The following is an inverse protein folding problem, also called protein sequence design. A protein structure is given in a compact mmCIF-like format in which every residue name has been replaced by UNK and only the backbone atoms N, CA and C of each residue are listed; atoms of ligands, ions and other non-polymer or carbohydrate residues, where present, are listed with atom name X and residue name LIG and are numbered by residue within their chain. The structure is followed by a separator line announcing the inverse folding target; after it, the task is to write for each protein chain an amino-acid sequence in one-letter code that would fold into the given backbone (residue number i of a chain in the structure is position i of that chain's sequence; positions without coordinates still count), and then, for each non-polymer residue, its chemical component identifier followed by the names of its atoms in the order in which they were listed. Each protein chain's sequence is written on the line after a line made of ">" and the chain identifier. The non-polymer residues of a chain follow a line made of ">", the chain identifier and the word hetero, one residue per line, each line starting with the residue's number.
data_IF_194567134450
#
_entry.id   IF_194567134450
#
_cell.length_a   1.000
_cell.length_b   1.000
_cell.length_c   1.000
_cell.angle_alpha   90.00
_cell.angle_beta   90.00
_cell.angle_gamma   90.00
#
_symmetry.space_group_name_H-M   'P 1'
#
loop_
_entity.id
_entity.type
_entity.pdbx_description
1 polymer ?
#
# COMPACT_ATOMS: atom_id res chain seq x y z
N UNK A 1 54.42 19.87 17.22
CA UNK A 1 54.42 21.38 16.89
C UNK A 1 53.53 21.55 16.50
N UNK A 2 52.70 22.42 16.28
CA UNK A 2 51.57 22.83 15.73
C UNK A 2 51.74 24.17 14.63
N UNK A 3 50.65 25.24 14.15
CA UNK A 3 49.88 25.48 14.52
C UNK A 3 48.80 25.63 13.31
N UNK A 4 47.41 25.83 14.44
CA UNK A 4 46.53 26.34 13.51
C UNK A 4 46.63 27.98 13.49
N UNK A 5 45.55 28.52 13.01
CA UNK A 5 44.73 29.83 13.42
C UNK A 5 43.60 29.40 12.06
N UNK A 6 42.73 30.01 11.86
CA UNK A 6 41.78 31.07 13.30
C UNK A 6 40.56 31.68 12.53
N UNK A 7 39.42 31.57 13.23
CA UNK A 7 38.40 32.29 13.48
C UNK A 7 38.07 33.27 12.40
N UNK A 8 36.85 33.64 12.23
CA UNK A 8 36.19 34.31 11.53
C UNK A 8 34.59 34.66 11.45
N UNK A 9 34.08 35.51 12.53
CA UNK A 9 32.74 35.92 13.42
C UNK A 9 32.56 36.84 12.23
N UNK A 10 31.34 37.01 12.05
CA UNK A 10 30.41 38.22 11.50
C UNK A 10 28.96 38.30 11.91
N UNK A 11 28.70 38.63 12.79
CA UNK A 11 28.18 40.28 13.15
C UNK A 11 26.57 40.74 12.75
N UNK A 12 25.82 40.20 13.70
CA UNK A 12 24.23 40.90 13.48
C UNK A 12 24.04 41.78 13.61
N UNK A 13 23.49 42.90 12.78
CA UNK A 13 22.75 44.26 12.87
C UNK A 13 21.30 44.00 13.10
N UNK A 14 21.05 44.50 14.11
CA UNK A 14 19.69 45.12 14.55
C UNK A 14 19.71 46.26 14.33
N UNK A 15 18.52 46.48 13.41
CA UNK A 15 17.91 47.83 12.92
C UNK A 15 16.47 48.13 13.64
N UNK A 16 16.09 48.26 14.43
CA UNK A 16 14.64 49.02 15.19
C UNK A 16 14.39 50.46 15.05
N UNK A 17 13.48 50.83 14.29
CA UNK A 17 12.69 51.49 14.72
C UNK A 17 11.43 51.75 15.41
N UNK A 18 10.88 53.05 16.07
CA UNK A 18 9.64 52.60 16.75
C UNK A 18 8.81 53.91 16.74
N UNK A 19 7.95 54.16 16.93
CA UNK A 19 7.06 55.39 17.30
C UNK A 19 5.55 55.76 15.94
N UNK A 20 4.41 56.12 16.48
CA UNK A 20 3.28 56.32 16.16
C UNK A 20 1.92 56.03 16.45
N UNK A 21 2.07 57.13 17.76
CA UNK A 21 0.56 56.91 18.81
C UNK A 21 -0.40 57.71 17.36
N UNK A 22 -1.64 57.62 17.65
CA UNK A 22 -2.57 58.21 16.95
C UNK A 22 -4.31 57.54 17.40
N UNK A 23 -4.50 58.39 18.80
CA UNK A 23 -5.78 58.14 18.85
C UNK A 23 -7.41 58.82 18.24
N UNK A 24 -7.92 58.14 18.12
CA UNK A 24 -9.45 59.16 17.50
C UNK A 24 -10.27 58.40 17.50
N UNK A 25 -11.71 58.05 18.77
CA UNK A 25 -13.11 57.98 18.72
C UNK A 25 -13.83 56.93 17.75
N UNK A 26 -14.60 56.95 17.94
CA UNK A 26 -15.91 55.68 17.89
C UNK A 26 -17.01 56.41 17.48
N UNK A 27 -17.71 55.62 16.25
CA UNK A 27 -19.13 55.05 17.21
C UNK A 27 -19.23 53.92 16.55
N UNK A 28 -20.55 53.31 17.55
CA UNK A 28 -20.93 51.96 17.43
C UNK A 28 -21.99 51.79 16.53
N UNK A 29 -22.10 50.68 15.56
CA UNK A 29 -22.95 49.92 14.50
C UNK A 29 -23.27 48.18 14.92
N UNK A 30 -24.49 48.36 15.62
CA UNK A 30 -24.91 46.66 14.74
C UNK A 30 -24.02 45.35 14.65
N UNK A 31 -24.07 44.62 15.70
CA UNK A 31 -23.74 43.38 15.80
C UNK A 31 -25.00 42.59 14.64
N UNK A 32 -23.99 42.03 13.39
CA UNK A 32 -25.02 41.17 12.61
C UNK A 32 -24.19 39.52 12.88
N UNK A 33 -25.08 39.19 13.87
CA UNK A 33 -24.96 37.74 14.25
C UNK A 33 -24.84 36.75 12.60
N UNK A 34 -23.51 36.61 12.05
CA UNK A 34 -23.12 35.71 10.99
C UNK A 34 -22.60 34.63 11.78
N UNK A 35 -23.56 33.74 11.77
CA UNK A 35 -22.78 32.40 12.15
C UNK A 35 -22.15 31.52 10.84
N UNK A 36 -20.93 31.00 11.00
CA UNK A 36 -20.00 30.45 10.11
C UNK A 36 -21.59 29.72 8.88
N UNK A 37 -21.45 29.88 7.70
CA UNK A 37 -22.06 28.62 6.78
C UNK A 37 -21.43 27.73 7.09
N UNK A 38 -22.12 26.87 6.98
CA UNK A 38 -21.69 25.36 7.07
C UNK A 38 -21.20 24.80 5.48
N UNK A 39 -19.71 25.09 5.46
CA UNK A 39 -19.51 24.14 3.87
C UNK A 39 -19.96 23.01 3.89
N UNK A 40 -20.40 23.69 2.26
CA UNK A 40 -21.01 22.05 1.40
C UNK A 40 -20.04 21.15 1.68
N UNK A 41 -20.45 19.68 1.98
CA UNK A 41 -19.99 18.37 2.26
C UNK A 41 -19.01 18.34 0.50
N UNK A 42 -18.00 17.71 1.01
CA UNK A 42 -17.07 16.99 0.00
C UNK A 42 -17.62 16.85 -1.10
N UNK A 43 -17.72 16.77 -2.34
CA UNK A 43 -18.39 16.03 -3.60
C UNK A 43 -18.06 14.53 -3.93
N UNK A 44 -19.09 13.68 -3.63
CA UNK A 44 -18.83 12.11 -3.88
C UNK A 44 -17.69 11.51 -4.58
N UNK A 45 -16.62 10.98 -4.51
CA UNK A 45 -15.62 10.59 -5.45
C UNK A 45 -16.29 9.66 -6.97
N UNK A 46 -15.96 10.10 -7.87
CA UNK A 46 -16.39 9.48 -9.24
C UNK A 46 -15.83 7.87 -9.05
N UNK A 47 -17.07 7.46 -9.46
CA UNK A 47 -16.47 6.01 -9.52
C UNK A 47 -15.52 5.40 -10.82
N UNK A 48 -14.72 5.10 -9.92
CA UNK A 48 -13.60 4.54 -11.44
C UNK A 48 -14.35 3.63 -12.36
N UNK A 49 -14.82 3.73 -13.02
CA UNK A 49 -15.11 2.30 -14.33
C UNK A 49 -13.47 2.27 -15.40
N UNK A 50 -13.38 0.95 -15.38
CA UNK A 50 -12.70 0.43 -16.48
C UNK A 50 -13.30 0.85 -18.10
N UNK A 51 -12.38 1.34 -18.82
CA UNK A 51 -12.27 1.38 -19.90
C UNK A 51 -12.66 0.31 -21.07
N UNK A 52 -13.63 -0.34 -21.89
CA UNK A 52 -13.76 -1.04 -22.41
C UNK A 52 -12.53 -1.30 -23.09
N UNK A 53 -11.76 -2.19 -23.23
CA UNK A 53 -10.77 -2.78 -23.85
C UNK A 53 -11.40 -3.52 -25.68
N UNK A 54 -11.36 -3.13 -26.45
CA UNK A 54 -10.96 -3.15 -27.93
C UNK A 54 -10.46 -4.20 -28.19
N UNK A 55 -11.20 -5.63 -27.89
CA UNK A 55 -9.96 -6.68 -28.61
C UNK A 55 -9.41 -6.55 -29.85
N UNK A 56 -7.72 -6.45 -30.38
CA UNK A 56 -7.49 -6.80 -31.67
C UNK A 56 -7.98 -7.66 -32.53
N UNK A 57 -8.43 -7.29 -34.07
CA UNK A 57 -8.65 -8.81 -34.86
C UNK A 57 -7.65 -9.69 -35.02
N UNK A 58 -8.31 -10.95 -35.01
CA UNK A 58 -7.77 -12.16 -35.25
C UNK A 58 -7.26 -12.42 -36.40
N UNK A 59 -5.75 -12.86 -36.57
CA UNK A 59 -4.97 -12.88 -37.85
C UNK A 59 -5.24 -14.28 -38.01
N UNK A 60 -5.75 -14.94 -38.96
CA UNK A 60 -5.82 -16.17 -39.45
C UNK A 60 -5.31 -16.75 -40.60
N UNK A 61 -3.79 -16.23 -40.40
CA UNK A 61 -2.79 -17.42 -41.34
C UNK A 61 -2.62 -18.73 -40.36
N UNK A 62 -2.73 -20.09 -41.54
CA UNK A 62 -2.02 -21.18 -40.54
C UNK A 62 -0.97 -21.56 -41.07
N UNK A 63 -0.54 -21.58 -39.77
CA UNK A 63 1.10 -21.88 -40.01
C UNK A 63 1.82 -23.10 -39.92
N UNK A 64 2.00 -23.70 -41.14
CA UNK A 64 2.19 -25.23 -41.63
C UNK A 64 3.87 -25.23 -41.70
N UNK A 65 4.39 -25.67 -40.80
CA UNK A 65 6.14 -25.95 -40.77
C UNK A 65 5.96 -26.69 -39.35
N UNK A 66 6.15 -28.43 -39.61
CA UNK A 66 6.76 -29.34 -38.96
C UNK A 66 7.92 -29.40 -38.38
N UNK A 67 8.48 -29.29 -37.42
CA UNK A 67 9.86 -29.80 -37.12
C UNK A 67 10.44 -31.14 -37.35
N UNK A 68 11.40 -31.20 -37.41
CA UNK A 68 11.88 -32.84 -37.15
C UNK A 68 12.00 -33.21 -35.62
N UNK A 69 11.56 -34.47 -35.98
CA UNK A 69 11.45 -35.53 -34.31
C UNK A 69 12.46 -35.66 -33.51
N UNK A 70 12.98 -35.05 -32.39
CA UNK A 70 14.36 -35.52 -31.92
C UNK A 70 13.95 -36.33 -30.46
N UNK A 71 14.64 -37.47 -31.30
CA UNK A 71 14.15 -38.81 -30.58
C UNK A 71 15.05 -39.08 -29.23
N UNK A 72 15.60 -38.12 -28.14
CA UNK A 72 15.97 -38.71 -27.08
C UNK A 72 15.03 -38.36 -26.09
N UNK A 73 14.69 -39.75 -25.15
CA UNK A 73 13.93 -39.64 -24.02
C UNK A 73 13.78 -38.13 -22.82
N UNK A 74 12.93 -37.08 -22.97
CA UNK A 74 12.61 -36.15 -22.42
C UNK A 74 13.17 -36.26 -21.06
N UNK A 75 14.42 -35.41 -20.44
CA UNK A 75 14.71 -35.54 -19.00
C UNK A 75 13.40 -35.36 -18.25
N UNK A 76 13.43 -35.78 -16.82
CA UNK A 76 12.43 -35.74 -15.77
C UNK A 76 12.06 -34.07 -15.71
N UNK A 77 11.03 -33.66 -16.28
CA UNK A 77 10.76 -32.28 -16.14
C UNK A 77 11.03 -31.83 -14.15
N UNK A 78 11.33 -31.04 -13.97
CA UNK A 78 11.87 -30.58 -12.43
C UNK A 78 9.94 -30.53 -12.45
N UNK A 79 9.52 -31.23 -10.99
CA UNK A 79 8.13 -31.12 -10.54
C UNK A 79 8.07 -29.88 -10.42
N UNK A 80 7.39 -28.88 -11.06
CA UNK A 80 6.40 -27.35 -10.76
C UNK A 80 5.97 -27.16 -9.87
N UNK A 81 6.29 -26.27 -8.93
CA UNK A 81 6.08 -25.83 -7.38
C UNK A 81 4.63 -26.65 -7.25
N UNK A 82 4.37 -27.39 -5.97
CA UNK A 82 3.44 -28.10 -5.49
C UNK A 82 2.14 -27.13 -5.52
N UNK A 83 1.09 -27.64 -5.71
CA UNK A 83 0.05 -26.65 -5.87
C UNK A 83 -0.18 -26.47 -3.91
N UNK A 84 -0.81 -25.06 -4.15
CA UNK A 84 -0.64 -24.48 -2.85
C UNK A 84 -2.09 -25.04 -2.04
N UNK A 85 -2.03 -26.11 -1.43
CA UNK A 85 -2.82 -26.68 -0.57
C UNK A 85 -3.36 -26.13 0.91
N UNK A 86 -4.09 -25.45 1.40
CA UNK A 86 -3.83 -25.38 2.69
C UNK A 86 -4.62 -26.51 3.53
N UNK A 87 -3.73 -26.42 5.03
CA UNK A 87 -4.47 -27.84 5.52
C UNK A 87 -5.85 -27.49 5.83
N UNK A 88 -6.81 -28.58 5.94
CA UNK A 88 -8.55 -28.60 5.80
C UNK A 88 -8.83 -27.39 7.40
N UNK A 89 -7.49 -27.54 8.34
CA UNK A 89 -7.73 -27.31 9.80
C UNK A 89 -7.57 -25.68 9.24
N UNK A 90 -6.67 -24.95 8.48
CA UNK A 90 -6.45 -23.41 8.09
C UNK A 90 -7.61 -23.14 7.01
N UNK A 91 -7.94 -23.62 6.20
CA UNK A 91 -9.34 -23.87 5.26
C UNK A 91 -10.49 -23.59 5.81
N UNK A 92 -10.90 -24.13 7.14
CA UNK A 92 -12.17 -23.82 7.76
C UNK A 92 -12.21 -22.68 8.90
N UNK A 93 -11.02 -21.91 8.47
CA UNK A 93 -10.68 -20.10 9.77
C UNK A 93 -11.09 -19.25 8.47
N UNK A 94 -11.43 -19.78 7.08
CA UNK A 94 -11.84 -18.85 6.38
C UNK A 94 -13.45 -18.78 5.29
N UNK A 95 -14.08 -17.70 5.72
CA UNK A 95 -13.91 -16.16 5.47
C UNK A 95 -13.82 -16.04 7.33
N UNK A 96 -13.48 -15.60 7.63
CA UNK A 96 -13.26 -14.78 8.51
C UNK A 96 -14.68 -14.44 9.66
N UNK A 97 -15.39 -14.43 10.60
CA UNK A 97 -16.83 -14.45 10.51
C UNK A 97 -16.67 -13.09 11.96
N UNK A 98 -17.02 -12.10 11.63
CA UNK A 98 -16.75 -10.81 12.12
C UNK A 98 -17.77 -10.21 12.06
N UNK A 99 -17.82 -8.56 12.71
CA UNK A 99 -18.83 -7.70 12.38
C UNK A 99 -18.75 -7.08 10.68
N UNK A 100 -20.11 -7.09 10.32
CA UNK A 100 -20.25 -6.85 8.87
C UNK A 100 -19.99 -5.59 8.60
N UNK A 101 -19.10 -5.23 7.57
CA UNK A 101 -18.80 -3.61 7.14
C UNK A 101 -19.94 -3.28 7.28
N UNK A 102 -20.08 -1.64 7.38
CA UNK A 102 -20.98 -0.61 6.75
C UNK A 102 -21.29 -0.36 5.92
N UNK A 103 -22.65 0.06 5.31
CA UNK A 103 -22.89 1.06 3.75
C UNK A 103 -21.62 1.62 3.47
N UNK A 104 -20.81 1.39 2.17
CA UNK A 104 -19.94 1.85 1.46
C UNK A 104 -17.91 1.63 1.34
N UNK A 105 -17.98 0.50 2.26
CA UNK A 105 -16.98 -0.71 2.38
C UNK A 105 -16.54 -1.12 0.91
N UNK A 106 -15.21 -0.95 0.56
CA UNK A 106 -14.68 -1.27 0.03
C UNK A 106 -14.45 -2.91 -0.23
N UNK A 107 -14.59 -3.60 0.95
CA UNK A 107 -13.92 -5.05 0.98
C UNK A 107 -15.26 -5.90 1.68
N UNK A 108 -15.70 -6.92 0.68
CA UNK A 108 -15.34 -7.73 -0.24
C UNK A 108 -15.73 -7.75 -1.44
N UNK A 109 -16.14 -6.56 -1.91
CA UNK A 109 -16.80 -6.39 -3.17
C UNK A 109 -15.55 -5.66 -3.97
N UNK A 110 -14.72 -4.85 -3.65
CA UNK A 110 -13.70 -4.77 -4.41
C UNK A 110 -12.25 -5.43 -4.10
N UNK A 111 -11.71 -5.24 -5.24
CA UNK A 111 -10.22 -5.69 -5.04
C UNK A 111 -9.27 -4.42 -5.02
N UNK A 112 -8.81 -4.05 -4.28
CA UNK A 112 -7.25 -2.81 -4.26
C UNK A 112 -6.10 -3.40 -5.26
N UNK A 113 -5.98 -2.27 -6.24
CA UNK A 113 -4.81 -2.56 -6.29
C UNK A 113 -3.60 -1.31 -6.37
N UNK A 114 -2.77 -1.74 -5.78
CA UNK A 114 -2.00 -0.63 -5.01
C UNK A 114 -0.54 0.01 -5.98
N UNK A 115 -0.06 1.10 -5.99
CA UNK A 115 1.13 1.60 -6.03
C UNK A 115 1.59 2.03 -4.90
N UNK A 116 3.16 1.24 -4.54
CA UNK A 116 3.66 1.82 -3.11
C UNK A 116 5.31 2.75 -3.71
N UNK A 117 5.09 3.45 -2.53
CA UNK A 117 6.72 3.79 -2.43
C UNK A 117 6.50 5.35 -1.93
N UNK A 118 6.96 6.14 -2.52
CA UNK A 118 7.77 7.65 -1.94
C UNK A 118 7.95 8.66 -3.03
N UNK A 119 7.20 9.24 -3.59
CA UNK A 119 7.88 10.74 -4.76
C UNK A 119 8.89 11.42 -4.55
N UNK A 120 9.50 11.11 -3.35
CA UNK A 120 10.83 11.78 -3.03
C UNK A 120 12.19 10.68 -3.27
N UNK A 121 11.86 9.50 -3.33
CA UNK A 121 12.52 8.55 -3.63
C UNK A 121 12.57 7.57 -4.81
N UNK A 122 13.16 7.40 -5.67
CA UNK A 122 12.99 6.57 -6.84
C UNK A 122 13.50 4.79 -6.47
N UNK A 123 13.64 4.68 -4.90
CA UNK A 123 14.38 3.31 -4.67
C UNK A 123 13.55 2.98 -4.02
N UNK A 124 12.23 3.54 -3.52
CA UNK A 124 11.22 3.06 -2.28
C UNK A 124 10.27 2.56 -3.13
N UNK A 125 10.25 2.56 -4.47
CA UNK A 125 8.85 2.00 -4.88
C UNK A 125 8.21 2.93 -6.28
N UNK A 126 7.97 1.73 -7.16
CA UNK A 126 7.24 2.66 -8.26
C UNK A 126 6.25 3.99 -8.14
N UNK A 127 5.52 4.60 -6.78
CA UNK A 127 5.46 5.84 -6.38
C UNK A 127 6.21 6.81 -6.61
N UNK A 128 7.38 6.26 -6.92
CA UNK A 128 8.37 7.84 -6.95
C UNK A 128 10.00 7.35 -7.82
N UNK A 129 9.53 5.87 -8.41
CA UNK A 129 10.67 5.45 -9.40
C UNK A 129 10.31 5.83 -11.08
N UNK A 130 9.14 6.38 -10.82
CA UNK A 130 8.51 6.71 -12.40
C UNK A 130 7.33 8.21 -12.49
N UNK A 131 7.97 8.94 -13.01
CA UNK A 131 7.10 10.56 -13.19
C UNK A 131 5.68 10.06 -13.55
N UNK A 132 5.01 11.19 -12.48
CA UNK A 132 3.34 10.69 -12.59
C UNK A 132 2.51 10.47 -13.77
N UNK A 133 2.96 11.42 -14.65
CA UNK A 133 2.46 11.08 -16.57
C UNK A 133 2.69 9.56 -17.01
N UNK A 134 3.63 9.07 -16.26
CA UNK A 134 4.02 7.70 -16.93
C UNK A 134 3.13 6.13 -15.66
N UNK A 135 3.33 7.23 -14.19
CA UNK A 135 3.26 6.35 -13.41
C UNK A 135 1.25 6.08 -13.43
N UNK A 136 0.79 6.60 -13.38
CA UNK A 136 -0.69 6.99 -13.41
C UNK A 136 -1.23 6.23 -14.45
N UNK A 137 -1.10 6.37 -15.52
CA UNK A 137 -1.32 5.02 -16.82
C UNK A 137 -1.20 4.19 -16.27
N UNK A 138 -0.23 3.50 -16.13
CA UNK A 138 0.56 1.96 -15.69
C UNK A 138 -0.26 1.30 -15.08
N UNK A 139 -0.12 2.08 -13.67
CA UNK A 139 -1.35 1.70 -12.32
C UNK A 139 -2.43 1.42 -13.35
N UNK A 140 -3.24 1.95 -14.26
CA UNK A 140 -4.57 1.77 -14.94
C UNK A 140 -4.74 0.82 -15.46
N UNK A 141 -3.35 0.37 -16.84
CA UNK A 141 -3.32 -0.63 -17.02
C UNK A 141 -3.36 -2.01 -16.27
N UNK A 142 -2.36 -1.58 -14.79
CA UNK A 142 -2.12 -3.02 -14.24
C UNK A 142 -3.33 -3.39 -13.48
N UNK A 143 -4.67 -2.58 -12.87
CA UNK A 143 -6.09 -2.28 -12.84
C UNK A 143 -7.19 -3.46 -13.70
N UNK A 144 -6.50 -2.99 -14.70
CA UNK A 144 -7.59 -3.26 -16.20
C UNK A 144 -7.28 -4.96 -15.89
N UNK A 145 -5.84 -5.00 -16.06
CA UNK A 145 -5.12 -6.99 -15.91
C UNK A 145 -5.91 -7.68 -14.58
N UNK A 146 -5.90 -7.31 -13.57
CA UNK A 146 -6.92 -7.69 -12.61
C UNK A 146 -8.38 -7.91 -12.87
N UNK A 147 -8.60 -6.49 -13.17
CA UNK A 147 -10.19 -6.96 -13.75
C UNK A 147 -10.72 -7.83 -14.91
N UNK A 148 -9.88 -8.33 -15.62
CA UNK A 148 -9.80 -9.15 -16.87
C UNK A 148 -9.27 -10.60 -16.29
N UNK A 149 -8.64 -10.55 -15.02
CA UNK A 149 -8.38 -11.76 -14.73
C UNK A 149 -9.66 -12.19 -13.52
N UNK A 150 -10.19 -11.61 -13.12
CA UNK A 150 -11.33 -11.88 -12.15
C UNK A 150 -12.48 -11.28 -12.15
N UNK A 151 -13.42 -11.28 -13.56
CA UNK A 151 -14.04 -10.22 -14.09
C UNK A 151 -15.59 -10.40 -12.97
N UNK A 152 -15.85 -10.92 -12.14
CA UNK A 152 -16.68 -11.28 -11.15
C UNK A 152 -16.69 -10.14 -9.94
N UNK A 153 -15.38 -9.35 -9.82
CA UNK A 153 -14.71 -8.46 -9.15
C UNK A 153 -14.34 -7.27 -9.59
N UNK A 154 -15.10 -5.96 -8.83
CA UNK A 154 -14.67 -4.46 -9.33
C UNK A 154 -13.18 -4.22 -8.75
N UNK A 155 -12.87 -3.48 -9.41
CA UNK A 155 -11.33 -3.17 -8.74
C UNK A 155 -11.33 -1.50 -8.66
N UNK A 156 -10.29 -1.69 -7.90
CA UNK A 156 -10.35 -0.15 -7.16
C UNK A 156 -8.56 -0.04 -7.39
N UNK A 157 -8.09 1.36 -7.77
CA UNK A 157 -6.62 1.48 -7.87
C UNK A 157 -6.55 2.09 -6.71
N UNK A 158 -5.13 2.01 -6.30
CA UNK A 158 -4.74 3.30 -5.10
C UNK A 158 -3.55 3.40 -5.41
N UNK A 159 -2.96 4.47 -4.43
CA UNK A 159 -1.51 5.00 -4.32
C UNK A 159 -1.99 5.03 -2.84
N UNK A 160 -0.72 4.16 -2.74
CA UNK A 160 -0.10 3.98 -1.09
C UNK A 160 1.24 4.80 -1.39
N UNK A 161 1.28 5.70 -0.44
CA UNK A 161 2.57 6.72 0.29
C UNK A 161 3.09 6.31 1.17
N UNK A 162 4.47 5.79 1.42
CA UNK A 162 4.64 5.99 2.72
C UNK A 162 4.82 7.56 3.19
N UNK A 163 4.13 8.04 4.41
CA UNK A 163 4.12 9.00 5.28
C UNK A 163 5.00 8.91 6.17
N UNK A 164 5.04 8.54 6.86
CA UNK A 164 6.07 8.30 7.77
C UNK A 164 7.21 6.96 7.60
N UNK A 165 8.37 7.67 6.76
CA UNK A 165 9.31 7.13 6.38
C UNK A 165 10.80 6.39 7.75
N UNK A 166 10.77 5.35 8.18
CA UNK A 166 11.89 5.05 8.57
C UNK A 166 12.97 4.94 8.34
N UNK A 167 14.15 5.54 8.75
CA UNK A 167 15.56 6.05 8.39
C UNK A 167 16.67 5.33 9.35
N UNK A 168 17.57 5.39 8.71
CA UNK A 168 19.25 4.60 9.39
C UNK A 168 19.47 5.66 10.25
N UNK A 169 19.16 6.88 10.47
CA UNK A 169 19.83 8.17 11.09
C UNK A 169 18.58 8.26 12.05
N UNK A 170 19.39 8.81 13.21
CA UNK A 170 18.40 9.62 13.82
C UNK A 170 17.23 10.58 13.63
N UNK A 171 17.52 11.16 12.95
CA UNK A 171 16.44 12.15 12.51
C UNK A 171 15.71 13.34 13.34
N UNK A 172 15.33 14.05 13.19
CA UNK A 172 14.46 14.95 14.17
C UNK A 172 13.45 14.25 15.20
N UNK A 173 13.76 14.55 16.01
CA UNK A 173 13.76 13.78 17.41
C UNK A 173 14.42 12.71 18.09
N UNK A 174 15.35 11.73 17.29
CA UNK A 174 16.11 11.23 17.27
C UNK A 174 15.30 9.74 17.08
N UNK A 175 13.93 9.65 16.62
CA UNK A 175 13.04 8.42 15.97
C UNK A 175 13.58 7.91 15.40
N UNK A 176 14.69 7.98 14.41
CA UNK A 176 14.74 7.04 13.09
C UNK A 176 13.79 7.32 12.21
N UNK A 177 12.78 7.95 12.52
CA UNK A 177 11.86 8.03 10.80
C UNK A 177 11.73 9.82 10.59
N UNK A 178 10.97 10.02 9.56
CA UNK A 178 11.04 11.37 8.40
C UNK A 178 9.19 11.22 8.15
N UNK A 179 8.63 12.15 8.52
CA UNK A 179 7.44 12.60 8.15
C UNK A 179 7.42 13.13 7.15
N UNK A 180 6.41 12.93 6.36
CA UNK A 180 6.57 13.36 4.85
C UNK A 180 5.57 15.24 5.16
N UNK A 181 5.86 16.03 4.32
CA UNK A 181 5.07 17.36 4.39
C UNK A 181 3.71 17.33 3.65
N UNK A 182 2.84 17.94 4.56
CA UNK A 182 1.80 17.81 3.78
C UNK A 182 1.59 18.45 2.64
N UNK A 183 2.41 19.05 1.89
CA UNK A 183 2.16 19.28 0.76
C UNK A 183 2.30 18.43 -0.09
N UNK A 184 3.66 17.24 0.09
CA UNK A 184 3.52 15.71 -0.39
C UNK A 184 1.96 14.83 -0.40
N UNK A 185 1.93 14.95 0.63
CA UNK A 185 0.74 14.46 0.98
C UNK A 185 -0.62 14.55 -0.06
N UNK A 186 -1.14 16.02 0.07
CA UNK A 186 -1.89 16.55 -0.68
C UNK A 186 -1.75 16.34 -2.21
N UNK A 187 -1.01 16.45 -2.43
CA UNK A 187 0.03 16.07 -4.17
C UNK A 187 -0.55 14.60 -4.52
N UNK A 188 -0.46 14.10 -3.71
CA UNK A 188 -0.54 12.13 -4.26
C UNK A 188 -1.98 12.37 -3.65
N UNK A 189 -2.87 12.71 -2.72
CA UNK A 189 -3.94 12.91 -2.82
C UNK A 189 -4.92 13.73 -4.07
N UNK A 190 -4.34 14.76 -4.61
CA UNK A 190 -5.22 15.31 -5.58
C UNK A 190 -4.80 14.32 -7.21
N UNK A 191 -3.54 13.38 -6.87
CA UNK A 191 -3.45 12.25 -7.76
C UNK A 191 -5.22 11.11 -7.80
N UNK A 192 -5.16 10.75 -6.78
CA UNK A 192 -6.15 9.62 -6.86
C UNK A 192 -7.40 10.75 -6.80
N UNK A 193 -8.02 11.58 -6.14
CA UNK A 193 -9.33 12.12 -6.11
C UNK A 193 -9.37 12.88 -7.72
N UNK A 194 -8.52 13.03 -8.67
CA UNK A 194 -9.01 13.45 -10.15
C UNK A 194 -9.24 11.90 -10.65
N UNK A 195 -8.83 10.76 -10.20
CA UNK A 195 -8.99 9.73 -10.93
C UNK A 195 -10.18 8.86 -10.33
N UNK A 196 -10.57 9.12 -9.16
CA UNK A 196 -12.04 8.66 -8.23
C UNK A 196 -11.06 7.09 -7.43
N UNK A 197 -10.03 7.04 -7.59
CA UNK A 197 -8.66 6.65 -6.64
C UNK A 197 -8.88 6.50 -5.26
N UNK A 198 -8.45 5.93 -4.65
CA UNK A 198 -7.90 5.81 -2.79
C UNK A 198 -6.46 6.25 -2.40
N UNK A 199 -6.33 6.63 -1.27
CA UNK A 199 -5.12 6.67 -1.14
C UNK A 199 -4.93 5.87 0.12
N UNK A 200 -3.37 4.92 0.32
CA UNK A 200 -2.81 4.97 1.64
C UNK A 200 -1.73 5.98 2.09
N UNK A 201 -2.05 6.06 3.38
CA UNK A 201 -0.73 6.74 4.12
C UNK A 201 -0.27 5.69 5.18
N UNK A 202 1.01 5.42 4.52
CA UNK A 202 1.69 4.42 5.10
C UNK A 202 2.57 4.70 6.56
N UNK A 203 2.96 3.86 7.51
CA UNK A 203 3.41 4.95 9.22
C UNK A 203 4.60 3.74 8.96
N UNK A 204 5.88 3.74 9.13
CA UNK A 204 7.05 3.37 9.54
C UNK A 204 7.51 4.17 11.04
N UNK A 205 6.89 3.25 11.69
CA UNK A 205 7.73 4.18 12.93
C UNK A 205 9.25 4.68 13.53
N UNK A 206 9.78 3.88 12.82
CA UNK A 206 11.04 3.67 13.22
C UNK A 206 11.38 3.49 15.22
N UNK A 207 12.13 4.43 15.88
CA UNK A 207 11.97 3.85 17.29
C UNK A 207 10.75 4.90 18.06
N UNK A 208 9.91 5.60 16.86
CA UNK A 208 8.70 6.65 17.21
C UNK A 208 7.73 5.41 17.53
N UNK A 209 6.07 5.81 17.96
CA UNK A 209 4.84 4.65 18.27
C UNK A 209 3.92 4.84 17.28
N UNK A 210 2.93 4.32 16.58
CA UNK A 210 1.67 4.69 16.35
C UNK A 210 0.92 5.72 16.73
N UNK A 211 0.59 5.65 17.84
CA UNK A 211 0.01 6.76 18.97
C UNK A 211 0.62 8.35 18.45
N UNK A 212 2.34 8.10 18.43
CA UNK A 212 2.47 9.45 18.33
C UNK A 212 3.04 9.76 16.65
N UNK A 213 2.21 8.75 15.91
CA UNK A 213 2.84 9.17 13.96
C UNK A 213 1.50 9.66 13.46
N UNK A 214 0.19 8.60 14.09
CA UNK A 214 -0.86 8.77 13.87
C UNK A 214 -1.91 9.90 13.61
N UNK A 215 -1.55 10.98 14.91
CA UNK A 215 -2.30 12.21 14.68
C UNK A 215 -1.93 13.18 13.61
N UNK A 216 -0.43 13.15 13.51
CA UNK A 216 -0.16 14.02 12.26
C UNK A 216 -1.09 14.17 10.93
N UNK A 217 -1.32 13.01 10.70
CA UNK A 217 -2.43 12.67 9.21
C UNK A 217 -3.59 12.55 9.41
N UNK A 218 -4.37 12.68 10.64
CA UNK A 218 -5.68 12.42 11.00
C UNK A 218 -6.58 13.84 9.78
N UNK A 219 -6.24 15.09 9.79
CA UNK A 219 -6.58 16.41 8.76
C UNK A 219 -6.90 15.20 7.81
N UNK A 220 -5.54 14.41 6.67
CA UNK A 220 -5.79 13.39 5.06
C UNK A 220 -7.04 12.44 5.15
N UNK A 221 -6.74 11.44 6.93
CA UNK A 221 -7.73 10.44 7.18
C UNK A 221 -9.53 10.81 7.25
N UNK A 222 -9.62 12.07 7.53
CA UNK A 222 -10.74 13.32 7.24
C UNK A 222 -11.45 12.46 5.72
N UNK A 223 -10.62 12.83 4.75
CA UNK A 223 -11.09 12.31 3.31
C UNK A 223 -11.58 11.09 3.02
N UNK A 224 -12.63 10.93 2.62
CA UNK A 224 -13.77 9.51 2.58
C UNK A 224 -12.52 8.74 1.63
N UNK A 225 -11.91 9.01 0.59
CA UNK A 225 -11.02 7.86 0.20
C UNK A 225 -9.35 7.71 0.07
N UNK A 226 -9.25 8.29 1.72
CA UNK A 226 -7.38 8.44 2.55
C UNK A 226 -7.93 7.38 3.33
N UNK A 227 -6.76 6.45 3.15
CA UNK A 227 -6.82 5.34 4.48
C UNK A 227 -5.23 4.85 5.18
N UNK A 228 -5.40 4.41 6.05
CA UNK A 228 -4.26 4.15 6.58
C UNK A 228 -3.49 2.79 6.34
N UNK A 229 -2.20 2.38 6.43
CA UNK A 229 -1.21 1.14 6.39
C UNK A 229 -0.18 1.61 7.57
N UNK A 230 -0.22 0.49 8.21
CA UNK A 230 1.31 0.34 9.21
C UNK A 230 2.35 -0.92 8.69
N UNK A 231 3.41 -0.66 8.90
CA UNK A 231 4.72 -1.48 8.68
C UNK A 231 5.56 -2.08 9.97
N UNK A 232 5.00 -2.97 10.26
CA UNK A 232 5.49 -3.60 11.44
C UNK A 232 7.28 -4.12 11.34
N UNK A 233 7.84 -3.90 9.91
CA UNK A 233 9.24 -3.93 9.88
C UNK A 233 9.82 -3.47 10.04
N UNK A 234 9.52 -1.84 10.32
CA UNK A 234 10.15 -0.60 10.78
C UNK A 234 9.91 0.07 11.77
N UNK A 235 9.52 -1.12 13.08
CA UNK A 235 8.61 -1.11 13.97
C UNK A 235 10.15 -1.16 15.61
N UNK A 236 10.66 -0.08 15.79
CA UNK A 236 11.59 -0.05 16.70
C UNK A 236 11.75 0.28 17.93
N UNK A 237 10.31 0.09 18.38
CA UNK A 237 9.99 1.00 19.80
C UNK A 237 10.95 0.74 21.04
N UNK A 238 11.38 -0.91 20.65
CA UNK A 238 12.83 -1.31 21.48
C UNK A 238 14.21 -1.06 21.35
N UNK A 239 14.27 0.38 20.76
CA UNK A 239 15.73 0.33 20.30
C UNK A 239 16.07 -0.23 18.87
N UNK A 240 17.38 0.33 18.57
CA UNK A 240 17.99 -0.33 17.16
C UNK A 240 17.62 0.26 15.86
N UNK A 241 18.09 0.05 15.29
CA UNK A 241 18.27 1.43 13.63
C UNK A 241 17.79 0.46 12.60
N UNK A 242 16.50 0.73 12.28
CA UNK A 242 15.52 0.23 11.11
C UNK A 242 16.41 0.22 10.10
N UNK A 243 15.83 -1.38 8.77
CA UNK A 243 16.41 -1.91 8.30
C UNK A 243 17.98 -2.66 8.49
N UNK A 244 18.12 -2.47 10.03
CA UNK A 244 19.33 -3.45 10.39
C UNK A 244 18.87 -4.67 10.64
N UNK A 245 17.50 -4.89 11.07
CA UNK A 245 16.32 -5.93 12.02
C UNK A 245 15.51 -5.67 11.28
N UNK A 246 14.40 -6.81 11.43
CA UNK A 246 12.77 -6.56 11.22
C UNK A 246 12.53 -6.37 12.72
N UNK A 247 11.23 -4.95 12.74
CA UNK A 247 10.69 -4.64 14.01
C UNK A 247 9.38 -5.75 14.21
N UNK A 248 8.38 -5.03 15.04
CA UNK A 248 7.24 -5.92 15.64
C UNK A 248 6.55 -4.58 16.56
N UNK A 249 5.07 -5.09 15.83
CA UNK A 249 3.87 -4.48 16.27
C UNK A 249 3.40 -5.20 17.18
N UNK A 250 2.59 -5.10 18.30
CA UNK A 250 1.65 -5.62 18.79
C UNK A 250 0.00 -5.46 17.94
N UNK A 251 -0.79 -6.62 18.75
CA UNK A 251 -2.20 -6.41 18.15
C UNK A 251 -2.71 -5.15 18.84
N UNK A 252 -2.21 -4.14 19.98
CA UNK A 252 -2.73 -3.35 20.89
C UNK A 252 -2.24 -1.82 20.24
N UNK A 253 -1.82 -2.11 19.45
CA UNK A 253 -1.17 -0.97 18.40
C UNK A 253 -1.94 -0.88 17.67
N UNK A 254 -2.34 -2.18 16.15
CA UNK A 254 -3.19 -2.21 15.44
C UNK A 254 -4.19 -1.29 16.03
N UNK A 255 -5.08 -2.12 17.25
CA UNK A 255 -6.52 -1.93 17.59
C UNK A 255 -6.77 -0.11 18.37
N UNK A 256 -5.39 0.47 18.70
CA UNK A 256 -5.50 1.88 19.01
C UNK A 256 -5.37 2.41 17.51
N UNK A 257 -4.62 1.92 15.86
CA UNK A 257 -5.22 2.93 14.77
C UNK A 257 -7.04 2.37 14.67
N UNK A 258 -7.16 1.41 14.60
CA UNK A 258 -8.69 0.47 14.48
C UNK A 258 -9.37 1.71 15.33
N UNK A 259 -9.63 1.97 16.32
CA UNK A 259 -10.29 2.78 17.32
C UNK A 259 -10.44 4.20 17.06
N UNK A 260 -8.83 4.53 16.22
CA UNK A 260 -8.63 5.94 15.96
C UNK A 260 -9.19 6.20 14.73
N UNK A 261 -9.55 5.82 13.73
CA UNK A 261 -9.96 4.93 12.47
C UNK A 261 -11.50 5.03 12.52
N UNK A 262 -11.87 4.35 13.43
CA UNK A 262 -13.83 3.89 13.45
C UNK A 262 -14.13 5.44 14.15
N UNK A 263 -13.52 6.30 15.31
CA UNK A 263 -13.99 7.07 15.75
C UNK A 263 -13.79 8.38 14.31
N UNK A 264 -12.72 8.54 14.01
CA UNK A 264 -13.45 9.33 12.70
C UNK A 264 -14.08 9.52 11.47
N UNK A 265 -14.62 7.64 11.48
CA UNK A 265 -15.72 6.94 10.66
C UNK A 265 -17.16 7.78 11.06
N UNK A 266 -17.43 7.60 12.54
CA UNK A 266 -18.49 8.23 12.96
C UNK A 266 -18.51 9.66 12.87
N UNK A 267 -17.44 10.31 13.76
CA UNK A 267 -17.43 11.63 13.89
C UNK A 267 -17.59 12.52 12.47
N UNK A 268 -16.69 11.83 11.45
CA UNK A 268 -17.36 12.68 10.05
C UNK A 268 -18.40 11.77 9.41
N UNK A 269 -18.90 10.96 9.72
CA UNK A 269 -19.83 10.46 8.82
C UNK A 269 -19.33 9.68 7.49
N UNK A 270 -18.12 9.35 7.48
CA UNK A 270 -17.19 8.18 6.19
C UNK A 270 -17.21 7.18 6.15
N UNK A 271 -17.21 6.91 4.65
CA UNK A 271 -17.44 5.30 4.41
C UNK A 271 -16.18 4.38 5.12
N UNK A 272 -16.79 3.23 5.87
CA UNK A 272 -15.38 2.33 6.30
C UNK A 272 -14.18 2.63 6.04
N UNK A 273 -13.68 2.75 6.66
CA UNK A 273 -11.88 2.86 6.29
C UNK A 273 -10.90 1.71 5.99
N UNK A 274 -9.83 1.68 5.45
CA UNK A 274 -9.64 0.07 5.39
C UNK A 274 -8.04 0.37 5.81
N UNK A 275 -7.68 -0.70 6.49
CA UNK A 275 -5.95 -0.37 7.98
C UNK A 275 -5.31 -1.95 7.09
N UNK A 276 -4.51 -1.10 5.95
CA UNK A 276 -3.17 -2.21 5.99
C UNK A 276 -2.35 -2.68 7.18
N UNK A 277 -1.67 -3.55 7.18
CA UNK A 277 -0.87 -4.44 8.54
C UNK A 277 0.13 -5.48 7.28
N UNK A 278 1.57 -5.04 7.53
CA UNK A 278 2.41 -5.23 6.51
C UNK A 278 3.20 -6.65 7.23
N UNK A 279 3.08 -7.89 6.69
CA UNK A 279 3.38 -8.94 7.50
C UNK A 279 4.37 -10.06 6.28
N UNK A 280 5.34 -10.42 6.81
CA UNK A 280 6.11 -11.41 6.15
C UNK A 280 6.64 -12.51 6.94
N UNK A 281 6.69 -12.63 8.20
CA UNK A 281 6.89 -13.32 9.43
C UNK A 281 6.64 -13.25 10.41
N UNK A 282 6.38 -14.33 11.26
CA UNK A 282 5.65 -14.20 12.58
C UNK A 282 5.62 -13.22 13.45
N UNK A 283 6.99 -12.64 13.53
CA UNK A 283 7.32 -11.82 14.84
C UNK A 283 6.96 -10.38 14.65
N UNK A 284 6.95 -10.30 12.99
CA UNK A 284 6.39 -8.55 12.94
C UNK A 284 5.17 -8.43 13.56
N UNK A 285 4.27 -9.30 13.74
CA UNK A 285 2.78 -9.32 14.32
C UNK A 285 2.42 -9.77 15.03
N UNK A 286 2.23 -9.59 16.48
CA UNK A 286 2.09 -10.07 17.79
C UNK A 286 0.50 -10.72 18.16
N UNK A 287 0.29 -11.53 18.95
CA UNK A 287 -0.90 -11.30 19.35
C UNK A 287 -2.18 -11.51 18.28
N UNK A 288 -2.14 -11.81 17.52
CA UNK A 288 -2.96 -11.67 16.10
C UNK A 288 -4.43 -11.80 16.55
N UNK A 289 -4.61 -12.93 17.53
CA UNK A 289 -5.99 -13.27 17.40
C UNK A 289 -6.71 -12.30 18.79
N UNK A 290 -6.20 -11.07 19.06
CA UNK A 290 -6.10 -10.43 19.91
C UNK A 290 -6.86 -8.70 19.22
N UNK A 291 -6.79 -8.55 18.02
CA UNK A 291 -7.61 -7.95 16.86
C UNK A 291 -8.70 -7.98 17.15
N UNK A 292 -9.48 -6.52 17.13
CA UNK A 292 -10.73 -6.38 17.44
C UNK A 292 -11.18 -5.97 16.07
N UNK A 293 -12.33 -6.73 15.70
CA UNK A 293 -12.30 -6.42 14.05
C UNK A 293 -13.70 -5.21 14.58
N UNK A 294 -14.21 -4.17 14.11
CA UNK A 294 -15.07 -2.59 13.77
C UNK A 294 -15.61 -2.88 12.86
N UNK A 295 -16.64 -2.70 12.56
CA UNK A 295 -17.72 -2.37 11.36
C UNK A 295 -17.58 -1.25 10.49
N UNK A 296 -16.42 -0.53 11.02
CA UNK A 296 -16.51 0.84 10.58
C UNK A 296 -14.24 0.76 9.91
N UNK A 297 -13.94 -0.18 10.05
CA UNK A 297 -12.89 -0.31 10.05
C UNK A 297 -12.33 -1.89 9.03
N UNK A 298 -11.92 -2.22 7.89
CA UNK A 298 -11.78 -3.10 6.93
C UNK A 298 -9.97 -3.38 7.45
N UNK A 299 -9.56 -4.29 8.01
CA UNK A 299 -8.27 -4.85 8.63
C UNK A 299 -7.89 -5.91 6.89
N UNK A 300 -7.11 -5.51 6.36
CA UNK A 300 -6.10 -6.34 5.72
C UNK A 300 -4.66 -6.62 6.59
N UNK A 301 -4.41 -8.14 6.71
CA UNK A 301 -3.03 -8.10 6.75
C UNK A 301 -2.26 -8.52 5.67
N UNK A 302 -1.16 -8.17 4.93
CA UNK A 302 -0.54 -8.14 3.87
C UNK A 302 0.72 -9.07 4.09
N UNK A 303 0.81 -9.82 2.72
CA UNK A 303 1.70 -10.46 2.63
C UNK A 303 2.90 -9.96 1.82
N UNK A 304 3.85 -9.24 2.36
CA UNK A 304 5.25 -8.40 1.90
C UNK A 304 6.15 -8.71 1.81
N UNK A 305 6.63 -10.17 1.70
CA UNK A 305 7.65 -10.83 1.43
C UNK A 305 8.43 -10.54 -0.54
N UNK A 306 9.74 -10.47 -0.14
CA UNK A 306 10.03 -10.31 -1.82
C UNK A 306 10.81 -12.12 -2.24
N UNK A 307 10.53 -12.12 -3.55
CA UNK A 307 11.64 -13.49 -3.99
C UNK A 307 10.79 -14.04 -5.33
N UNK A 308 10.99 -15.22 -5.42
CA UNK A 308 10.15 -15.93 -6.41
C UNK A 308 9.46 -16.32 -6.33
N UNK A 309 8.57 -16.79 -7.37
CA UNK A 309 6.93 -17.11 -6.78
C UNK A 309 6.65 -18.11 -5.86
N UNK A 310 7.38 -19.47 -5.74
CA UNK A 310 7.50 -20.18 -4.54
C UNK A 310 7.74 -19.86 -3.15
N UNK A 311 8.54 -18.63 -3.40
CA UNK A 311 8.97 -17.96 -1.67
C UNK A 311 8.02 -17.44 -1.06
N UNK A 312 7.13 -16.45 -2.27
CA UNK A 312 6.05 -15.95 -2.11
C UNK A 312 5.19 -16.69 -1.91
N UNK A 313 4.61 -17.33 -2.62
CA UNK A 313 3.90 -19.10 -1.98
C UNK A 313 4.04 -19.26 -0.53
N UNK A 314 5.18 -20.19 -0.34
CA UNK A 314 5.73 -20.24 1.03
C UNK A 314 5.12 -19.13 2.26
N UNK A 315 5.89 -18.06 1.77
CA UNK A 315 5.59 -16.79 2.88
C UNK A 315 3.89 -16.44 2.94
N UNK A 316 3.15 -16.66 1.67
CA UNK A 316 1.50 -16.15 2.13
C UNK A 316 1.36 -17.79 2.87
N UNK A 317 1.50 -18.83 2.83
CA UNK A 317 0.94 -20.06 3.47
C UNK A 317 1.50 -20.01 5.02
N UNK A 318 2.40 -19.75 5.26
CA UNK A 318 3.26 -19.76 6.41
C UNK A 318 2.94 -18.53 7.18
N UNK A 319 2.53 -17.50 6.92
CA UNK A 319 2.15 -16.29 7.65
C UNK A 319 1.49 -15.47 7.33
N UNK A 320 0.59 -15.56 6.51
CA UNK A 320 -0.68 -15.11 6.37
C UNK A 320 -2.06 -15.99 6.60
N UNK A 321 -2.04 -17.20 5.90
CA UNK A 321 -3.01 -17.63 5.69
C UNK A 321 -3.50 -18.74 6.89
N UNK A 322 -2.54 -18.99 8.11
CA UNK A 322 -2.97 -19.81 9.24
C UNK A 322 -3.19 -18.79 10.52
N UNK A 323 -3.37 -17.13 10.17
CA UNK A 323 -3.49 -16.03 11.07
C UNK A 323 -4.59 -15.14 10.82
N UNK A 324 -5.50 -16.04 10.59
CA UNK A 324 -6.85 -15.32 9.87
C UNK A 324 -7.10 -14.22 10.96
N UNK A 325 -7.17 -12.55 10.25
CA UNK A 325 -7.67 -11.32 11.04
C UNK A 325 -8.91 -11.10 10.24
N UNK A 326 -9.28 -10.26 9.08
CA UNK A 326 -10.23 -10.44 8.17
C UNK A 326 -10.08 -10.57 6.53
N UNK A 327 -9.35 -9.96 6.19
CA UNK A 327 -9.06 -9.61 4.44
C UNK A 327 -7.49 -9.81 4.60
N UNK A 328 -6.98 -10.33 3.48
CA UNK A 328 -5.40 -10.61 2.98
C UNK A 328 -4.79 -9.63 1.94
N UNK A 329 -3.92 -9.30 2.06
CA UNK A 329 -2.88 -8.88 0.95
C UNK A 329 -1.87 -9.44 -0.02
N UNK A 330 -1.44 -9.01 -0.69
CA UNK A 330 0.12 -9.96 -1.63
C UNK A 330 0.18 -8.69 -1.90
N UNK A 331 2.01 -8.27 -1.80
CA UNK A 331 2.68 -7.94 -2.73
C UNK A 331 3.43 -8.01 -3.62
N UNK A 332 3.70 -7.54 -4.75
CA UNK A 332 4.96 -7.72 -5.81
C UNK A 332 5.86 -6.50 -5.46
N UNK A 333 6.93 -6.99 -6.66
CA UNK A 333 7.96 -6.36 -6.23
C UNK A 333 8.47 -6.09 -7.66
N UNK A 334 8.43 -5.39 -8.59
CA UNK A 334 8.94 -5.20 -9.80
C UNK A 334 10.46 -5.56 -10.25
N UNK A 335 11.20 -5.43 -9.05
CA UNK A 335 12.65 -5.71 -8.94
C UNK A 335 13.16 -6.60 -8.43
N UNK A 336 12.79 -6.88 -7.12
CA UNK A 336 12.98 -8.44 -6.33
C UNK A 336 12.60 -9.80 -6.96
N UNK A 337 11.40 -9.94 -6.84
CA UNK A 337 10.68 -10.86 -7.88
C UNK A 337 10.79 -11.40 -8.89
N UNK A 338 11.88 -10.62 -9.73
CA UNK A 338 12.61 -10.93 -10.60
C UNK A 338 13.94 -11.10 -11.51
N UNK A 339 14.51 -12.09 -11.98
CA UNK A 339 15.61 -12.02 -11.97
C UNK A 339 16.42 -13.60 -12.11
N UNK A 340 17.92 -14.08 -12.23
CA UNK A 340 18.07 -14.92 -12.34
C UNK A 340 17.90 -15.92 -11.14
N UNK A 341 17.52 -15.92 -10.75
CA UNK A 341 17.24 -16.83 -9.21
C UNK A 341 15.68 -17.19 -9.33
N UNK A 342 14.60 -16.42 -10.03
CA UNK A 342 13.32 -16.66 -10.18
C UNK A 342 13.52 -17.36 -11.60
N UNK A 343 14.35 -17.45 -12.31
CA UNK A 343 14.41 -18.27 -13.08
C UNK A 343 15.11 -19.57 -12.84
N UNK A 344 16.05 -19.71 -12.37
CA UNK A 344 17.10 -20.59 -11.78
C UNK A 344 15.87 -22.05 -10.86
N UNK A 345 15.18 -21.26 -10.26
CA UNK A 345 14.20 -22.24 -9.21
C UNK A 345 12.84 -22.90 -10.17
N UNK A 346 13.17 -22.92 -11.84
CA UNK A 346 12.33 -23.90 -12.55
C UNK A 346 11.05 -22.94 -12.32
N UNK A 347 11.06 -22.20 -13.13
CA UNK A 347 9.68 -21.15 -13.00
C UNK A 347 9.79 -21.43 -14.36
N UNK A 348 8.69 -22.02 -15.37
CA UNK A 348 8.89 -21.95 -16.62
C UNK A 348 7.28 -21.10 -17.19
N UNK A 349 6.91 -20.20 -17.19
CA UNK A 349 6.18 -19.46 -17.62
C UNK A 349 5.04 -20.21 -18.61
N UNK A 350 4.18 -20.98 -18.12
CA UNK A 350 3.36 -21.62 -18.93
C UNK A 350 1.69 -20.08 -19.29
N UNK A 351 2.24 -19.89 -20.32
CA UNK A 351 1.81 -18.51 -20.87
C UNK A 351 1.53 -18.67 -22.70
N UNK A 352 0.15 -18.91 -22.95
CA UNK A 352 -0.03 -18.98 -24.59
C UNK A 352 0.19 -17.45 -25.07
N UNK A 353 0.14 -17.33 -26.56
CA UNK A 353 0.01 -15.70 -27.07
C UNK A 353 -0.86 -15.10 -26.61
N UNK A 354 -2.19 -15.43 -26.13
CA UNK A 354 -3.47 -14.67 -26.02
C UNK A 354 -3.09 -14.27 -24.71
N UNK A 355 -3.27 -15.19 -24.25
CA UNK A 355 -2.84 -14.86 -22.11
C UNK A 355 -1.61 -13.63 -22.09
N UNK A 356 -0.83 -13.67 -22.60
CA UNK A 356 0.51 -12.89 -23.30
C UNK A 356 0.11 -11.63 -23.61
N UNK A 357 -1.04 -11.08 -24.44
CA UNK A 357 -1.12 -9.62 -25.24
C UNK A 357 -2.39 -9.52 -24.24
N UNK A 358 -3.60 -10.02 -23.35
CA UNK A 358 -4.17 -9.84 -22.37
C UNK A 358 -3.89 -9.55 -21.01
N UNK A 359 -3.12 -10.16 -20.48
CA UNK A 359 -2.80 -10.26 -18.91
C UNK A 359 -1.50 -10.08 -18.55
N UNK A 360 -0.67 -10.41 -19.19
CA UNK A 360 0.55 -10.18 -19.73
C UNK A 360 1.45 -11.72 -18.90
N UNK A 361 2.26 -11.98 -19.12
CA UNK A 361 3.19 -13.47 -18.52
C UNK A 361 4.01 -13.01 -17.91
N UNK A 362 4.45 -13.42 -16.42
CA UNK A 362 5.37 -13.72 -15.67
C UNK A 362 6.54 -13.96 -16.11
N UNK A 363 6.93 -13.56 -17.26
CA UNK A 363 8.29 -13.84 -18.14
C UNK A 363 9.43 -14.16 -17.50
N UNK A 364 9.68 -13.48 -16.47
CA UNK A 364 10.75 -12.97 -15.63
C UNK A 364 10.87 -12.62 -13.95
N UNK A 365 9.66 -13.90 -13.70
CA UNK A 365 9.55 -14.25 -12.37
C UNK A 365 8.17 -13.46 -11.27
N UNK A 366 7.71 -12.30 -11.81
CA UNK A 366 6.78 -11.45 -11.38
C UNK A 366 5.54 -12.22 -11.62
N UNK A 367 4.29 -12.86 -10.68
CA UNK A 367 3.81 -13.28 -10.86
C UNK A 367 2.73 -12.89 -10.92
N UNK A 368 1.57 -13.18 -12.23
CA UNK A 368 0.18 -12.17 -13.18
C UNK A 368 -1.18 -12.64 -12.08
N UNK A 369 -1.79 -11.39 -12.57
CA UNK A 369 -2.81 -11.57 -11.98
C UNK A 369 -3.69 -13.36 -11.46
N UNK A 370 -3.66 -13.78 -12.48
CA UNK A 370 -4.34 -15.07 -12.62
C UNK A 370 -3.70 -16.35 -11.76
N UNK A 371 -2.29 -16.39 -11.78
CA UNK A 371 -1.52 -17.14 -11.22
C UNK A 371 -1.12 -16.78 -9.81
N UNK A 372 -1.79 -15.23 -9.14
CA UNK A 372 -1.82 -15.22 -7.69
C UNK A 372 -3.47 -15.83 -7.11
N UNK A 373 -4.42 -15.22 -8.26
CA UNK A 373 -5.75 -15.85 -8.06
C UNK A 373 -5.77 -17.54 -7.29
N UNK A 374 -5.45 -18.32 -8.70
CA UNK A 374 -5.55 -19.40 -8.23
C UNK A 374 -4.53 -20.26 -7.46
N UNK A 375 -3.07 -19.67 -7.50
CA UNK A 375 -2.31 -19.97 -5.69
C UNK A 375 -2.40 -19.56 -4.89
N UNK A 376 -3.39 -18.78 -4.53
CA UNK A 376 -2.86 -18.12 -2.92
C UNK A 376 -4.35 -18.98 -2.75
N UNK A 377 -4.73 -18.48 -1.29
CA UNK A 377 -5.99 -19.33 -0.43
C UNK A 377 -5.82 -18.65 1.01
N UNK A 378 -6.71 -17.37 1.53
CA UNK A 378 -7.94 -17.19 0.78
C UNK A 378 -7.52 -15.94 -0.59
N UNK A 379 -8.18 -15.82 -1.09
CA UNK A 379 -7.62 -15.24 -2.40
C UNK A 379 -7.28 -13.98 -1.65
N UNK A 380 -5.94 -12.69 -2.30
CA UNK A 380 -5.90 -11.58 -1.84
C UNK A 380 -6.94 -10.84 -2.66
N UNK A 381 -7.21 -9.68 -1.34
CA UNK A 381 -8.09 -8.64 -2.05
C UNK A 381 -7.31 -7.40 -2.05
N UNK A 382 -6.67 -6.96 -1.34
CA UNK A 382 -5.52 -6.16 -1.60
C UNK A 382 -4.23 -6.09 -2.01
N UNK A 383 -3.96 -5.91 -3.35
CA UNK A 383 -2.29 -6.30 -3.99
C UNK A 383 -1.98 -5.03 -4.07
N UNK A 384 -0.43 -4.67 -3.68
CA UNK A 384 0.65 -3.96 -3.84
C UNK A 384 1.67 -4.46 -5.12
N UNK A 385 2.07 -3.20 -5.69
CA UNK A 385 3.08 -3.22 -6.76
C UNK A 385 3.85 -2.27 -5.91
N UNK A 386 5.39 -2.56 -5.88
CA UNK A 386 6.61 -1.77 -5.18
C UNK A 386 7.74 -2.05 -6.56
#
# INVERSE_FOLDING_TARGET
>A
MPPSPAFGALLVIIIGSAIGCGDASRPRAGARDSSPAESPPPPKPKAWEPKPVVAPPRDTTPDTLAAPADTAPPKPRPRGPRPFILSPADSAKWPVTGARPLPGALLPDHRIVAYYGNPRSTRMGILGQVPPDSMLPRLEQVAMRWALADPGRKVMPALHLIATVAQERPGPGRKYRLRMGDSLINMVASWAEERGWIVFLDIQTGQSTVEDELPPLLPFLRLPYVHLALDPEFAMKGGGTPGKRIGTMDAAEVNHAIGVLGKLVTEHKLPPKVLIVHRFNRKMLTNTDSIRLDPRVQVVIQMDGFGAPYLKQDGYRLWISPYPVQFTGFKLFYRNDRGPKARAAGYVPSCDRVTFELVGCGDDGLMTPAQVIRSLYPVPLYIQYQ
#
